data_IF_821961696925
#
_entry.id   IF_821961696925
#
_cell.length_a   1.000
_cell.length_b   1.000
_cell.length_c   1.000
_cell.angle_alpha   90.00
_cell.angle_beta   90.00
_cell.angle_gamma   90.00
#
_symmetry.space_group_name_H-M   'P 1'
#
loop_
_entity.id
_entity.type
_entity.pdbx_description
1 polymer ?
#
# COMPACT_ATOMS: atom_id res chain seq x y z
N UNK A 1 13.65 -0.79 -6.33
CA UNK A 1 13.47 -2.24 -6.62
C UNK A 1 12.31 -2.35 -6.89
N UNK A 2 12.38 -3.51 -7.91
CA UNK A 2 11.00 -4.37 -8.34
C UNK A 2 11.20 -5.04 -8.00
N UNK A 3 9.37 -5.81 -7.36
CA UNK A 3 9.53 -6.60 -6.40
C UNK A 3 9.04 -7.96 -7.07
N UNK A 4 9.04 -7.80 -8.66
CA UNK A 4 9.18 -9.42 -9.42
C UNK A 4 10.08 -10.46 -8.57
N UNK A 5 10.89 -10.46 -8.11
CA UNK A 5 11.48 -11.67 -8.14
C UNK A 5 12.19 -11.80 -6.56
N UNK A 6 11.53 -10.99 -5.70
CA UNK A 6 11.85 -11.04 -4.11
C UNK A 6 10.99 -11.18 -3.55
N UNK A 7 10.13 -11.07 -3.65
CA UNK A 7 8.69 -10.88 -2.81
C UNK A 7 8.42 -12.17 -2.52
N UNK A 8 7.99 -12.41 -0.81
CA UNK A 8 6.79 -13.55 -0.62
C UNK A 8 5.24 -13.08 -0.12
N UNK A 9 5.42 -12.08 0.38
CA UNK A 9 4.24 -11.39 0.41
C UNK A 9 3.57 -10.15 0.16
N UNK A 10 1.85 -10.42 -0.21
CA UNK A 10 1.56 -9.17 -0.89
C UNK A 10 0.18 -8.64 -0.55
N UNK A 11 0.04 -7.33 -0.02
CA UNK A 11 -1.24 -6.89 0.61
C UNK A 11 -1.88 -6.11 -0.31
N UNK A 12 -2.95 -6.38 -0.32
CA UNK A 12 -3.83 -5.64 -1.68
C UNK A 12 -5.02 -5.15 -0.76
N UNK A 13 -4.43 -3.38 -1.42
CA UNK A 13 -6.00 -2.73 -0.79
C UNK A 13 -6.90 -2.16 -1.56
N UNK A 14 -8.38 -2.27 -1.49
CA UNK A 14 -9.35 -1.14 -2.95
C UNK A 14 -9.25 0.24 -1.77
N UNK A 15 -9.38 1.28 -2.58
CA UNK A 15 -9.57 2.71 -2.55
C UNK A 15 -10.58 3.68 -3.39
N UNK A 16 -11.53 3.72 -2.84
CA UNK A 16 -12.33 4.90 -3.57
C UNK A 16 -11.63 6.70 -2.95
N UNK A 17 -11.35 7.13 -3.93
CA UNK A 17 -10.70 8.74 -3.58
C UNK A 17 -11.93 9.37 -3.58
N UNK A 18 -12.03 10.53 -2.36
CA UNK A 18 -13.56 11.42 -2.59
C UNK A 18 -13.06 12.20 -4.06
N UNK A 19 -14.55 12.80 -4.35
CA UNK A 19 -14.28 13.61 -5.91
C UNK A 19 -13.27 14.67 -5.76
N UNK A 20 -12.70 14.84 -6.57
CA UNK A 20 -11.79 15.55 -6.63
C UNK A 20 -10.13 15.78 -5.80
N UNK A 21 -10.45 14.38 -4.96
CA UNK A 21 -9.25 14.15 -4.44
C UNK A 21 -8.02 13.17 -5.03
N UNK A 22 -8.71 12.81 -6.76
CA UNK A 22 -7.77 11.51 -6.73
C UNK A 22 -6.22 12.45 -7.49
N UNK A 23 -6.05 13.21 -7.46
CA UNK A 23 -4.68 13.28 -7.87
C UNK A 23 -3.68 13.25 -6.44
N UNK A 24 -4.42 13.93 -5.38
CA UNK A 24 -3.54 13.91 -4.32
C UNK A 24 -3.51 12.44 -3.39
N UNK A 25 -4.32 11.49 -3.74
CA UNK A 25 -4.57 10.23 -3.68
C UNK A 25 -3.56 9.54 -4.86
N UNK A 26 -3.62 9.44 -5.60
CA UNK A 26 -2.31 9.51 -6.56
C UNK A 26 -1.10 9.75 -5.85
N UNK A 27 -1.14 11.32 -5.28
CA UNK A 27 0.50 11.29 -5.28
C UNK A 27 0.85 10.59 -3.98
N UNK A 28 -0.58 10.18 -3.29
CA UNK A 28 0.33 9.96 -1.78
C UNK A 28 -0.11 8.17 -1.25
N UNK A 29 -0.47 7.77 -2.34
CA UNK A 29 -0.79 5.98 -2.42
C UNK A 29 -0.12 5.44 -3.59
N UNK A 30 0.47 6.31 -4.43
CA UNK A 30 2.02 5.80 -5.00
C UNK A 30 3.42 5.19 -4.24
N UNK A 31 4.03 4.58 -5.53
CA UNK A 31 5.35 4.42 -5.48
C UNK A 31 6.16 5.17 -4.76
N UNK A 32 6.34 6.32 -4.84
CA UNK A 32 7.48 7.42 -4.20
C UNK A 32 5.67 8.41 -3.28
N UNK A 33 5.08 7.97 -2.88
CA UNK A 33 4.06 8.55 -2.00
C UNK A 33 4.55 8.41 -0.43
N UNK A 34 3.93 9.30 0.40
CA UNK A 34 3.97 9.03 1.59
C UNK A 34 4.10 7.75 2.91
N UNK A 35 2.58 6.68 2.03
CA UNK A 35 3.14 5.25 2.61
C UNK A 35 4.51 4.46 2.23
N UNK A 36 4.80 4.36 1.00
CA UNK A 36 6.19 4.05 0.34
C UNK A 36 7.39 4.42 1.00
N UNK A 37 7.15 5.56 1.53
CA UNK A 37 8.13 6.36 2.34
C UNK A 37 8.51 5.58 3.74
N UNK A 38 7.15 5.46 4.24
CA UNK A 38 6.91 5.10 5.54
C UNK A 38 7.56 3.15 5.55
N UNK A 39 7.18 2.84 4.20
CA UNK A 39 7.08 1.43 4.00
C UNK A 39 8.56 1.16 4.25
N UNK A 40 9.58 2.04 3.84
CA UNK A 40 10.43 1.87 3.67
C UNK A 40 12.33 1.66 4.23
N UNK A 41 11.13 2.47 5.50
CA UNK A 41 11.70 2.18 7.30
C UNK A 41 11.94 0.38 7.10
N UNK A 42 11.17 -0.20 6.93
CA UNK A 42 11.10 -1.79 7.12
C UNK A 42 11.85 -2.74 6.16
N UNK A 43 12.53 -3.53 6.90
CA UNK A 43 13.32 -4.45 5.91
C UNK A 43 12.72 -5.58 5.50
N UNK A 44 12.53 -6.00 4.35
CA UNK A 44 12.07 -6.62 3.78
C UNK A 44 11.00 -6.11 2.66
N UNK A 45 10.83 -4.58 2.93
CA UNK A 45 9.54 -3.86 1.76
C UNK A 45 10.31 -4.24 0.57
N UNK A 46 9.38 -4.81 -0.35
CA UNK A 46 9.66 -4.35 -1.80
C UNK A 46 9.32 -3.78 -2.64
N UNK A 47 8.70 -2.99 -2.72
CA UNK A 47 7.45 -2.09 -3.01
C UNK A 47 6.40 -1.57 -3.13
N UNK A 48 5.64 -0.80 -3.77
CA UNK A 48 4.83 -0.63 -3.83
C UNK A 48 3.73 -0.20 -5.33
N UNK A 49 2.94 -1.09 -5.79
CA UNK A 49 2.32 -0.69 -7.24
C UNK A 49 1.06 0.07 -7.12
N UNK A 50 0.68 1.15 -7.50
CA UNK A 50 -0.45 1.77 -7.57
C UNK A 50 -1.46 1.25 -8.75
N UNK A 51 -2.75 0.89 -8.97
CA UNK A 51 -3.42 0.54 -10.26
C UNK A 51 -4.82 1.52 -10.30
N UNK A 52 -5.41 1.49 -11.29
CA UNK A 52 -6.67 1.84 -11.62
C UNK A 52 -7.57 0.94 -11.89
N UNK A 53 -8.59 0.40 -11.56
CA UNK A 53 -9.41 -0.34 -12.64
C UNK A 53 -9.61 0.03 -14.02
N UNK A 54 -9.62 -0.45 -14.88
CA UNK A 54 -9.65 0.25 -16.58
C UNK A 54 -10.85 0.67 -16.51
N UNK A 55 -12.00 -0.22 -15.83
CA UNK A 55 -13.61 0.00 -16.40
C UNK A 55 -14.26 0.56 -15.23
N UNK A 56 -13.30 1.33 -13.80
CA UNK A 56 -13.90 1.74 -13.33
C UNK A 56 -13.36 3.27 -12.46
N UNK A 57 -12.83 3.90 -13.07
CA UNK A 57 -11.61 4.94 -13.01
C UNK A 57 -11.90 5.23 -11.52
N UNK A 58 -13.04 5.44 -10.41
CA UNK A 58 -12.88 5.43 -9.55
C UNK A 58 -12.52 4.66 -7.88
N UNK A 59 -12.51 3.34 -9.02
CA UNK A 59 -11.67 2.31 -8.18
C UNK A 59 -9.87 2.35 -8.55
N UNK A 60 -9.18 2.17 -7.34
CA UNK A 60 -7.87 2.02 -7.31
C UNK A 60 -7.58 0.72 -6.25
N UNK A 61 -6.41 0.34 -6.48
CA UNK A 61 -5.91 -0.46 -5.96
C UNK A 61 -4.35 -0.06 -5.72
N UNK A 62 -4.29 -0.65 -4.06
CA UNK A 62 -2.17 -0.96 -3.93
C UNK A 62 -2.15 -1.98 -3.48
N UNK A 63 -0.94 -2.42 -4.17
CA UNK A 63 -0.29 -3.73 -4.03
C UNK A 63 1.25 -3.45 -3.32
N UNK A 64 1.32 -4.22 -1.59
CA UNK A 64 2.28 -3.69 -1.25
C UNK A 64 3.28 -4.93 -1.35
N UNK A 65 4.21 -4.98 -1.14
CA UNK A 65 5.23 -6.14 -1.60
C UNK A 65 6.06 -6.13 -0.16
N UNK A 66 6.31 -7.05 0.12
CA UNK A 66 7.28 -7.37 1.29
C UNK A 66 7.92 -9.31 0.84
N UNK A 67 9.48 -9.12 1.66
CA UNK A 67 9.52 -10.45 1.52
C UNK A 67 9.20 -11.52 2.17
N UNK A 68 8.62 -10.97 3.65
CA UNK A 68 7.49 -12.05 4.05
C UNK A 68 6.34 -11.44 5.27
N UNK A 69 5.74 -12.06 5.44
CA UNK A 69 4.75 -11.86 6.62
C UNK A 69 5.02 -11.07 7.82
N UNK A 70 6.45 -11.77 8.61
CA UNK A 70 7.45 -11.16 9.38
C UNK A 70 7.96 -10.08 9.65
N UNK A 71 7.99 -9.90 8.05
CA UNK A 71 8.71 -8.68 7.70
C UNK A 71 7.72 -7.38 7.87
N UNK A 72 6.86 -7.36 7.44
CA UNK A 72 5.45 -6.43 7.53
C UNK A 72 5.05 -6.38 9.07
N UNK A 73 5.06 -7.62 9.87
CA UNK A 73 4.64 -7.13 11.42
C UNK A 73 5.58 -6.95 11.53
N UNK A 74 6.80 -6.87 11.96
CA UNK A 74 8.11 -6.14 12.31
C UNK A 74 8.03 -4.69 12.13
N UNK A 75 7.66 -4.31 11.26
CA UNK A 75 7.75 -2.99 10.47
C UNK A 75 6.74 -2.51 11.13
N UNK A 76 5.35 -2.80 11.18
CA UNK A 76 4.35 -2.09 11.22
C UNK A 76 4.59 -1.76 12.74
N UNK A 77 5.01 -2.42 13.71
CA UNK A 77 5.02 -2.60 15.13
C UNK A 77 6.12 -1.48 15.90
N UNK A 78 7.40 -1.71 14.91
CA UNK A 78 8.10 -0.76 15.12
C UNK A 78 7.83 0.39 14.92
N UNK A 79 6.80 0.87 13.82
CA UNK A 79 6.22 1.90 13.28
C UNK A 79 4.98 2.01 13.32
N UNK A 80 4.36 1.83 14.60
CA UNK A 80 2.59 2.33 14.83
C UNK A 80 2.44 3.80 14.82
N UNK A 81 3.06 4.36 15.50
CA UNK A 81 2.77 5.81 15.41
C UNK A 81 2.66 6.71 13.80
N UNK A 82 3.82 6.79 13.42
CA UNK A 82 3.84 7.19 12.31
C UNK A 82 3.16 6.55 11.19
N UNK A 83 2.71 5.03 10.82
CA UNK A 83 1.62 4.43 10.14
C UNK A 83 0.16 5.18 11.03
N UNK A 84 -0.14 5.51 11.67
CA UNK A 84 -1.60 6.19 12.53
C UNK A 84 -1.59 7.33 11.74
N UNK A 85 -0.23 8.05 12.22
CA UNK A 85 -0.54 9.91 11.77
C UNK A 85 -1.21 9.90 10.40
N UNK A 86 -0.32 8.53 9.27
CA UNK A 86 -0.30 9.04 7.85
C UNK A 86 -1.80 8.26 7.12
N UNK A 87 -2.07 7.33 8.37
CA UNK A 87 -3.61 6.91 8.02
C UNK A 87 -4.62 8.14 8.90
N UNK A 88 -4.41 8.46 9.35
CA UNK A 88 -5.12 10.06 9.98
C UNK A 88 -5.40 10.88 8.82
N UNK A 89 -4.11 11.08 8.17
CA UNK A 89 -4.32 12.01 7.06
C UNK A 89 -4.89 12.02 5.93
N UNK A 90 -4.64 10.55 5.87
CA UNK A 90 -5.35 10.32 4.40
C UNK A 90 -6.74 9.66 4.68
N UNK A 91 -7.19 9.83 5.71
CA UNK A 91 -8.46 9.52 5.74
C UNK A 91 -9.62 10.71 5.30
N UNK A 92 -9.10 12.01 5.26
CA UNK A 92 -9.68 13.16 4.27
C UNK A 92 -9.72 13.41 2.99
N UNK A 93 -8.98 12.45 2.87
CA UNK A 93 -8.68 12.37 0.78
C UNK A 93 -9.85 10.75 0.55
N UNK A 94 -10.26 9.83 0.81
CA UNK A 94 -10.53 8.60 0.71
C UNK A 94 -11.98 8.94 1.03
N UNK A 95 -12.99 7.93 0.36
CA UNK A 95 -14.48 7.67 0.43
C UNK A 95 -14.26 6.77 0.73
N UNK A 96 -13.68 5.24 0.56
CA UNK A 96 -13.84 4.60 1.10
C UNK A 96 -12.46 3.20 1.07
N UNK A 97 -12.35 2.71 1.95
CA UNK A 97 -10.84 1.42 1.75
C UNK A 97 -11.09 0.24 2.13
N UNK A 98 -11.19 -0.71 1.53
CA UNK A 98 -11.27 -2.00 2.12
C UNK A 98 -10.04 -3.01 1.84
N UNK A 99 -9.59 -3.70 2.91
CA UNK A 99 -8.71 -4.19 2.64
C UNK A 99 -8.76 -5.29 1.75
N UNK A 100 -7.94 -6.20 0.73
CA UNK A 100 -8.85 -7.45 -0.18
C UNK A 100 -8.29 -8.33 0.35
N UNK A 101 -7.14 -8.44 0.70
CA UNK A 101 -6.52 -9.34 1.33
C UNK A 101 -5.11 -9.79 1.65
N UNK A 102 -4.25 -10.92 2.02
CA UNK A 102 -3.12 -10.87 2.34
C UNK A 102 -2.69 -12.30 1.87
N UNK A 103 -1.80 -11.81 0.76
CA UNK A 103 -1.66 -13.80 -0.29
C UNK A 103 0.07 -13.70 0.09
N UNK A 104 0.60 -15.03 0.17
CA UNK A 104 1.68 -15.76 -0.11
C UNK A 104 2.27 -16.02 -1.28
N UNK A 105 3.14 -15.57 -1.61
CA UNK A 105 3.59 -16.15 -3.08
C UNK A 105 3.72 -17.93 -3.10
N UNK A 106 3.40 -18.07 -4.16
CA UNK A 106 3.68 -19.67 -4.12
C UNK A 106 4.85 -20.07 -5.07
N UNK A 107 5.42 -21.11 -4.90
CA UNK A 107 6.86 -21.55 -5.46
C UNK A 107 5.84 -22.22 -6.21
N UNK A 108 6.86 -22.03 -7.67
CA UNK A 108 6.31 -23.49 -8.76
C UNK A 108 7.11 -23.81 -9.11
#
# INVERSE_FOLDING_TARGET
MEAGDVWGYLIIWEFRPKAGMESKFEEAYGSHGAWAQLFRKGEGYCGTQLVRDANDPGRYLTLDFWISRESYEHFRDNNLAEYRKIDQLCEEITQAEVEIGRFERLKS
#
